data_IF_530910502942
#
_entry.id   IF_530910502942
#
_cell.length_a   1.000
_cell.length_b   1.000
_cell.length_c   1.000
_cell.angle_alpha   90.00
_cell.angle_beta   90.00
_cell.angle_gamma   90.00
#
_symmetry.space_group_name_H-M   'P 1'
#
loop_
_entity.id
_entity.type
_entity.pdbx_description
1 polymer ?
#
# COMPACT_ATOMS: atom_id res chain seq x y z
N UNK A 1 -11.66 -5.73 -14.09
CA UNK A 1 -10.73 -4.95 -12.41
C UNK A 1 -12.89 -4.89 -11.74
N UNK A 2 -13.66 -4.08 -12.56
CA UNK A 2 -14.96 -4.16 -11.68
C UNK A 2 -15.20 -5.33 -10.67
N UNK A 3 -15.54 -6.54 -11.34
CA UNK A 3 -16.13 -7.40 -10.97
C UNK A 3 -14.84 -8.06 -9.88
N UNK A 4 -13.76 -7.72 -9.98
CA UNK A 4 -13.03 -8.49 -9.04
C UNK A 4 -13.10 -7.33 -7.77
N UNK A 5 -13.44 -6.29 -8.05
CA UNK A 5 -13.75 -5.16 -7.01
C UNK A 5 -15.07 -5.59 -6.13
N UNK A 6 -15.77 -5.57 -6.74
CA UNK A 6 -17.27 -5.97 -6.38
C UNK A 6 -17.07 -7.60 -5.36
N UNK A 7 -16.26 -8.40 -5.85
CA UNK A 7 -16.25 -9.47 -4.65
C UNK A 7 -15.22 -9.23 -3.48
N UNK A 8 -14.51 -8.28 -3.57
CA UNK A 8 -13.22 -7.78 -2.16
C UNK A 8 -14.11 -7.82 -1.89
N UNK A 9 -15.19 -6.49 -1.90
CA UNK A 9 -15.77 -5.43 -1.03
C UNK A 9 -17.14 -6.24 -0.42
N UNK A 10 -17.80 -7.27 -1.22
CA UNK A 10 -18.58 -7.97 -0.47
C UNK A 10 -17.88 -9.25 0.74
N UNK A 11 -16.73 -9.67 0.58
CA UNK A 11 -15.53 -10.67 1.98
C UNK A 11 -15.54 -9.25 3.03
N UNK A 12 -14.95 -8.19 2.36
CA UNK A 12 -14.81 -7.07 3.32
C UNK A 12 -16.67 -6.49 3.84
N UNK A 13 -17.39 -6.59 3.05
CA UNK A 13 -18.97 -5.92 3.70
C UNK A 13 -19.08 -8.01 4.96
N UNK A 14 -18.69 -8.47 4.92
CA UNK A 14 -19.46 -9.38 5.94
C UNK A 14 -18.50 -9.10 7.12
N UNK A 15 -17.37 -7.98 7.07
CA UNK A 15 -17.00 -7.91 8.58
C UNK A 15 -17.30 -6.66 9.06
N UNK A 16 -18.20 -6.27 8.15
CA UNK A 16 -18.38 -4.72 8.14
C UNK A 16 -18.06 -3.97 9.81
N UNK A 17 -18.41 -4.98 10.95
CA UNK A 17 -18.49 -3.98 12.35
C UNK A 17 -17.25 -4.15 12.61
N UNK A 18 -16.27 -4.91 12.26
CA UNK A 18 -14.97 -4.66 12.68
C UNK A 18 -13.98 -3.77 12.10
N UNK A 19 -14.46 -3.50 10.36
CA UNK A 19 -13.76 -2.61 9.79
C UNK A 19 -14.45 -1.03 10.20
N UNK A 20 -15.86 -0.75 10.84
CA UNK A 20 -16.39 0.25 11.25
C UNK A 20 -15.85 0.90 13.23
N UNK A 21 -15.20 0.12 13.29
CA UNK A 21 -14.41 -0.47 14.86
C UNK A 21 -13.13 0.24 14.47
N UNK A 22 -12.55 -0.37 13.72
CA UNK A 22 -11.21 0.05 12.96
C UNK A 22 -11.27 2.19 12.11
N UNK A 23 -12.50 2.33 11.80
CA UNK A 23 -12.62 3.35 10.96
C UNK A 23 -12.89 4.55 12.04
N UNK A 24 -13.41 4.29 13.14
CA UNK A 24 -13.59 4.98 14.04
C UNK A 24 -12.71 5.50 14.93
N UNK A 25 -11.56 4.43 15.10
CA UNK A 25 -10.25 4.19 16.37
C UNK A 25 -9.17 5.17 14.98
N UNK A 26 -8.82 4.69 14.13
CA UNK A 26 -8.17 5.11 12.96
C UNK A 26 -8.34 7.67 12.64
N UNK A 27 -10.02 7.39 12.94
CA UNK A 27 -10.08 8.58 13.18
C UNK A 27 -9.66 8.92 14.57
N UNK A 28 -10.22 8.65 15.67
CA UNK A 28 -9.37 8.60 16.48
C UNK A 28 -7.80 9.53 16.71
N UNK A 29 -7.10 8.19 15.78
CA UNK A 29 -5.74 8.66 15.97
C UNK A 29 -5.24 9.39 15.40
N UNK A 30 -5.87 9.86 14.36
CA UNK A 30 -5.46 10.49 13.30
C UNK A 30 -6.25 12.29 13.96
N UNK A 31 -7.22 12.76 14.30
CA UNK A 31 -7.50 13.62 15.19
C UNK A 31 -6.92 14.18 16.18
N UNK A 32 -6.62 12.96 17.29
CA UNK A 32 -5.04 13.38 18.22
C UNK A 32 -4.27 13.81 17.49
N UNK A 33 -3.76 13.26 16.63
CA UNK A 33 -2.43 13.51 16.27
C UNK A 33 -2.23 14.86 15.77
N UNK A 34 -3.32 15.69 15.07
CA UNK A 34 -3.97 16.54 14.12
C UNK A 34 -3.97 17.77 15.41
N UNK A 35 -4.53 16.99 16.89
CA UNK A 35 -5.28 18.01 18.05
C UNK A 35 -3.62 18.68 18.86
N UNK A 36 -3.23 17.16 18.70
CA UNK A 36 -1.91 17.55 19.44
C UNK A 36 -0.65 18.20 18.47
N UNK A 37 -0.35 17.96 16.90
CA UNK A 37 0.32 18.54 16.41
C UNK A 37 -0.12 20.61 16.43
N UNK A 38 -1.45 21.08 16.46
CA UNK A 38 -1.87 22.09 16.66
C UNK A 38 -1.31 22.94 18.08
N UNK A 39 -1.56 21.77 19.33
CA UNK A 39 -1.27 22.45 20.60
C UNK A 39 0.36 22.71 20.72
N UNK A 40 1.47 22.25 19.45
CA UNK A 40 2.39 22.91 19.43
C UNK A 40 2.69 24.98 19.50
N UNK A 41 1.39 25.18 18.82
CA UNK A 41 1.66 26.32 19.07
C UNK A 41 1.45 27.51 20.56
N UNK A 42 0.30 26.89 21.27
CA UNK A 42 0.03 27.42 22.88
C UNK A 42 1.43 27.09 23.32
N UNK A 43 1.93 26.10 23.30
CA UNK A 43 2.69 25.47 24.22
C UNK A 43 4.24 26.39 24.18
N UNK A 44 4.18 26.85 22.72
CA UNK A 44 5.85 27.37 21.96
C UNK A 44 5.31 29.25 22.45
N UNK A 45 4.13 29.60 22.67
CA UNK A 45 3.50 30.98 22.77
C UNK A 45 3.77 31.09 24.59
N UNK A 46 3.46 30.25 24.85
CA UNK A 46 3.62 30.33 26.80
C UNK A 46 5.32 30.31 27.20
N UNK A 47 5.92 28.97 26.75
CA UNK A 47 7.24 29.46 26.38
C UNK A 47 7.95 30.80 26.49
N UNK A 48 7.77 31.15 25.37
CA UNK A 48 7.99 32.51 24.99
C UNK A 48 7.80 33.99 25.75
N UNK A 49 6.70 33.28 26.17
CA UNK A 49 5.88 34.63 27.39
C UNK A 49 6.71 33.91 28.53
N UNK A 50 7.45 33.09 28.96
CA UNK A 50 7.84 33.19 30.57
C UNK A 50 6.69 31.89 31.50
N UNK A 51 5.57 32.02 31.23
CA UNK A 51 4.75 31.45 31.80
C UNK A 51 4.93 29.58 32.56
N UNK A 52 5.95 29.37 33.09
CA UNK A 52 5.73 28.25 33.54
C UNK A 52 4.96 27.43 33.77
N UNK A 53 3.60 27.95 34.26
CA UNK A 53 2.45 27.21 35.03
C UNK A 53 1.60 26.90 33.58
N UNK A 54 1.62 28.07 32.52
CA UNK A 54 0.65 27.29 31.70
C UNK A 54 1.19 26.99 30.50
N UNK A 55 2.93 26.73 30.60
CA UNK A 55 3.90 25.97 29.70
C UNK A 55 3.43 24.28 29.98
N UNK A 56 2.95 23.89 31.48
CA UNK A 56 2.86 22.70 32.29
C UNK A 56 1.83 22.26 32.02
N UNK A 57 0.50 23.15 31.97
CA UNK A 57 -0.55 22.64 31.52
C UNK A 57 -0.22 22.60 29.97
N UNK A 58 -0.07 23.25 29.10
CA UNK A 58 0.05 22.87 27.76
C UNK A 58 0.76 21.47 27.69
N UNK A 59 1.71 21.59 28.10
CA UNK A 59 2.18 20.45 27.71
C UNK A 59 1.78 18.62 28.28
N UNK A 60 0.76 19.15 29.21
CA UNK A 60 0.21 17.68 29.97
C UNK A 60 -0.94 17.74 28.79
N UNK A 61 -1.98 18.71 28.78
CA UNK A 61 -2.51 18.13 27.87
C UNK A 61 -2.16 17.53 26.41
N UNK A 62 -1.64 18.27 25.85
CA UNK A 62 -0.31 17.69 24.74
C UNK A 62 -0.52 15.77 24.67
N UNK A 63 0.15 15.96 25.66
CA UNK A 63 0.45 14.36 26.26
C UNK A 63 -0.53 13.64 26.38
N UNK A 64 -1.36 13.86 26.86
CA UNK A 64 -2.81 13.86 27.40
C UNK A 64 -3.72 13.45 25.52
N UNK A 65 -3.58 14.04 24.93
CA UNK A 65 -3.85 14.09 23.89
C UNK A 65 -3.14 13.10 22.83
N UNK A 66 -1.83 12.58 22.65
CA UNK A 66 -1.29 11.92 22.24
C UNK A 66 -1.56 10.51 22.90
N UNK A 67 -1.17 10.24 23.95
CA UNK A 67 -1.68 9.01 24.75
C UNK A 67 -2.97 8.42 24.07
N UNK A 68 -3.95 9.32 24.14
CA UNK A 68 -4.96 8.87 23.76
C UNK A 68 -5.09 8.44 22.05
N UNK A 69 -4.16 8.96 21.13
CA UNK A 69 -4.23 9.19 19.90
C UNK A 69 -3.70 7.67 19.63
N UNK A 70 -2.21 7.43 21.08
CA UNK A 70 -1.06 5.85 20.47
C UNK A 70 -2.44 5.11 21.48
N UNK A 71 -3.01 4.86 22.05
CA UNK A 71 -3.99 3.90 22.41
C UNK A 71 -5.35 3.81 21.50
N UNK A 72 -5.53 4.58 20.76
CA UNK A 72 -6.30 3.98 19.62
C UNK A 72 -5.42 3.58 18.27
N UNK A 73 -4.55 3.88 18.08
CA UNK A 73 -3.46 3.26 17.04
C UNK A 73 -3.36 1.75 17.22
N UNK A 74 -2.72 1.74 18.89
CA UNK A 74 -3.02 0.50 19.16
C UNK A 74 -3.99 -0.63 18.99
N UNK A 75 -5.42 0.16 19.25
CA UNK A 75 -6.42 -0.54 19.08
C UNK A 75 -6.49 -0.87 17.73
N UNK A 76 -6.99 -0.22 17.05
CA UNK A 76 -7.06 -0.43 15.70
C UNK A 76 -6.38 -1.22 15.06
N UNK A 77 -4.93 -0.79 15.23
CA UNK A 77 -3.92 -1.98 14.63
C UNK A 77 -4.86 -3.28 14.96
N UNK A 78 -4.29 -3.85 16.62
CA UNK A 78 -4.76 -5.12 16.63
C UNK A 78 -6.41 -5.49 16.45
N UNK A 79 -7.18 -5.03 15.74
CA UNK A 79 -8.56 -5.35 15.47
C UNK A 79 -8.51 -5.07 13.78
N UNK A 80 -7.46 -4.65 13.27
CA UNK A 80 -7.30 -4.78 11.73
C UNK A 80 -6.12 -6.37 11.38
N UNK A 81 -5.61 -6.54 12.10
CA UNK A 81 -4.97 -7.92 12.47
C UNK A 81 -5.91 -8.38 12.41
N UNK A 82 -6.89 -8.56 13.13
CA UNK A 82 -8.02 -9.71 13.42
C UNK A 82 -9.12 -9.51 11.96
N UNK A 83 -9.29 -8.19 11.62
CA UNK A 83 -9.94 -8.64 10.70
C UNK A 83 -10.04 -8.98 9.57
N UNK A 84 -8.58 -8.52 8.46
CA UNK A 84 -7.93 -8.97 7.64
C UNK A 84 -7.74 -11.04 7.87
N UNK A 85 -7.37 -11.49 9.05
CA UNK A 85 -7.02 -12.82 9.18
C UNK A 85 -8.46 -13.48 8.87
N UNK A 86 -9.65 -12.97 9.43
CA UNK A 86 -11.12 -13.39 9.11
C UNK A 86 -11.51 -13.00 7.63
N UNK A 87 -11.28 -12.17 6.77
CA UNK A 87 -11.04 -12.09 5.49
C UNK A 87 -10.81 -12.98 4.84
N UNK A 88 -9.16 -13.01 5.13
CA UNK A 88 -8.25 -14.37 4.56
C UNK A 88 -8.79 -15.49 4.72
N UNK A 89 -9.61 -15.90 5.72
CA UNK A 89 -10.13 -17.13 6.16
C UNK A 89 -11.13 -17.47 5.59
N UNK A 90 -11.98 -16.83 5.55
CA UNK A 90 -13.11 -16.90 4.24
C UNK A 90 -12.74 -17.09 3.05
N UNK A 91 -11.96 -16.35 2.28
CA UNK A 91 -11.14 -16.25 1.00
C UNK A 91 -10.19 -17.88 0.83
N UNK A 92 -9.57 -18.24 2.10
CA UNK A 92 -9.36 -19.92 1.62
C UNK A 92 -10.06 -20.53 1.80
N UNK A 93 -11.18 -20.73 2.88
CA UNK A 93 -12.20 -21.77 2.42
C UNK A 93 -12.91 -21.57 1.34
N UNK A 94 -13.42 -20.20 1.21
CA UNK A 94 -14.44 -20.35 0.08
C UNK A 94 -13.36 -21.00 -1.65
N UNK A 95 -11.98 -20.40 -1.64
CA UNK A 95 -11.14 -20.85 -2.62
C UNK A 95 -10.81 -22.51 -2.42
N UNK A 96 -10.93 -23.03 -1.51
CA UNK A 96 -10.98 -24.45 -0.94
C UNK A 96 -11.84 -25.04 -1.79
N UNK A 97 -13.41 -24.61 -1.34
CA UNK A 97 -14.50 -25.26 -1.53
C UNK A 97 -14.43 -25.53 -3.23
N UNK A 98 -14.46 -23.75 -3.93
CA UNK A 98 -14.72 -23.89 -5.39
C UNK A 98 -13.67 -24.73 -6.10
N UNK A 99 -12.21 -25.25 -5.58
CA UNK A 99 -11.14 -26.03 -6.02
C UNK A 99 -11.87 -27.27 -5.67
N UNK A 100 -12.31 -27.58 -4.85
CA UNK A 100 -13.49 -28.94 -5.01
C UNK A 100 -14.50 -29.49 -5.87
N UNK A 101 -14.77 -28.31 -6.49
CA UNK A 101 -15.74 -28.51 -7.53
C UNK A 101 -15.30 -28.38 -9.32
N UNK A 102 -14.16 -28.21 -9.22
CA UNK A 102 -13.45 -27.98 -10.70
C UNK A 102 -13.09 -29.74 -11.20
N UNK A 103 -13.44 -29.75 -12.29
CA UNK A 103 -12.74 -31.08 -13.09
C UNK A 103 -11.08 -31.09 -13.54
N UNK A 104 -11.30 -32.32 -13.02
CA UNK A 104 -9.81 -33.11 -13.11
C UNK A 104 -8.99 -32.81 -14.03
N UNK A 105 -9.43 -32.26 -15.62
CA UNK A 105 -9.02 -31.46 -16.68
C UNK A 105 -7.89 -30.13 -16.58
N UNK A 106 -9.07 -29.73 -15.16
CA UNK A 106 -8.44 -28.24 -14.51
C UNK A 106 -6.72 -28.20 -13.84
N UNK A 107 -6.69 -29.71 -13.13
CA UNK A 107 -5.60 -29.86 -12.67
C UNK A 107 -4.79 -30.66 -13.35
N UNK A 108 -4.73 -31.05 -14.75
CA UNK A 108 -3.86 -31.54 -15.29
C UNK A 108 -3.52 -30.46 -15.95
N UNK A 109 -3.97 -29.04 -16.40
CA UNK A 109 -3.64 -28.44 -16.97
C UNK A 109 -2.48 -27.68 -16.64
N UNK A 110 -2.63 -27.24 -15.11
CA UNK A 110 -2.11 -26.49 -14.08
C UNK A 110 -1.37 -27.12 -13.27
N UNK A 111 0.05 -26.07 -13.05
CA UNK A 111 1.00 -26.66 -12.27
C UNK A 111 0.53 -26.82 -10.64
N UNK A 112 1.10 -27.58 -10.02
CA UNK A 112 0.80 -27.78 -8.77
C UNK A 112 1.24 -26.74 -7.88
N UNK A 113 2.53 -26.53 -8.17
CA UNK A 113 3.23 -24.64 -7.48
C UNK A 113 2.02 -23.85 -7.47
N UNK A 114 1.74 -23.78 -9.12
CA UNK A 114 0.67 -22.72 -9.06
C UNK A 114 -0.61 -22.35 -8.41
N UNK A 115 -0.88 -23.25 -7.86
CA UNK A 115 -2.19 -23.49 -7.43
C UNK A 115 -1.78 -22.92 -5.94
N UNK A 116 -0.72 -23.72 -5.62
CA UNK A 116 -0.51 -23.51 -4.33
C UNK A 116 -0.12 -22.44 -4.03
N UNK A 117 1.00 -21.16 -4.88
CA UNK A 117 1.15 -20.08 -4.69
C UNK A 117 -0.38 -19.15 -4.36
N UNK A 118 -1.57 -20.17 -5.21
CA UNK A 118 -2.95 -19.05 -4.83
C UNK A 118 -3.10 -19.00 -3.30
N UNK A 119 -3.04 -20.21 -2.81
CA UNK A 119 -3.33 -20.58 -1.49
C UNK A 119 -2.38 -19.68 0.16
N UNK A 120 -0.94 -19.39 -0.94
CA UNK A 120 0.10 -19.24 0.21
C UNK A 120 0.40 -17.72 -0.25
N UNK A 121 0.99 -17.17 -1.17
CA UNK A 121 1.47 -15.64 -1.37
C UNK A 121 0.42 -14.43 -1.90
N UNK A 122 -0.55 -15.00 -2.77
CA UNK A 122 -1.79 -14.67 -3.37
C UNK A 122 -2.36 -13.66 -2.28
N UNK A 123 -2.86 -14.98 -1.24
CA UNK A 123 -3.63 -14.70 -0.54
C UNK A 123 -2.84 -14.01 1.47
N UNK A 124 -1.51 -13.94 1.35
CA UNK A 124 -0.84 -13.38 2.46
C UNK A 124 -0.91 -12.18 1.67
N UNK A 125 -0.72 -11.53 0.25
CA UNK A 125 -0.56 -10.40 -0.24
C UNK A 125 -2.09 -9.51 -0.23
N UNK A 126 -3.26 -10.20 -0.25
CA UNK A 126 -4.40 -9.72 0.28
C UNK A 126 -4.20 -9.33 1.59
N UNK A 127 -4.02 -10.16 2.53
CA UNK A 127 -3.55 -10.44 3.97
C UNK A 127 -2.61 -8.39 4.36
N UNK A 128 -1.88 -8.28 3.62
CA UNK A 128 -0.86 -7.34 3.63
C UNK A 128 -1.61 -5.91 3.19
N UNK A 129 -2.44 -6.09 2.50
CA UNK A 129 -2.62 -4.97 1.48
C UNK A 129 -3.48 -4.56 2.16
N UNK A 130 -4.28 -5.61 3.09
CA UNK A 130 -5.94 -5.04 3.96
C UNK A 130 -5.38 -4.75 5.19
N UNK A 131 -4.18 -4.85 6.21
CA UNK A 131 -3.41 -4.34 6.90
C UNK A 131 -2.82 -3.20 6.99
N UNK A 132 -2.21 -3.03 6.07
CA UNK A 132 -1.59 -1.57 5.87
C UNK A 132 -2.20 -0.43 5.10
N UNK A 133 -3.00 -0.71 3.97
CA UNK A 133 -3.80 -0.08 3.04
C UNK A 133 -5.24 0.71 3.86
N UNK A 134 -5.64 -0.42 4.28
CA UNK A 134 -7.12 0.28 4.13
C UNK A 134 -6.92 1.51 5.99
N UNK A 135 -6.33 1.24 6.81
CA UNK A 135 -6.09 2.36 7.73
C UNK A 135 -5.26 3.16 7.62
N UNK A 136 -4.15 3.51 6.46
CA UNK A 136 -3.65 4.33 5.93
C UNK A 136 -4.10 4.88 5.02
N UNK A 137 -5.56 4.28 4.35
CA UNK A 137 -6.29 5.31 3.41
C UNK A 137 -6.93 5.83 4.08
N UNK A 138 -7.71 6.03 5.46
CA UNK A 138 -8.75 6.81 5.89
C UNK A 138 -7.85 7.73 7.08
N UNK A 139 -6.46 7.72 7.31
CA UNK A 139 -5.43 8.10 8.22
C UNK A 139 -5.20 9.21 7.36
N UNK A 140 -4.60 9.00 5.92
CA UNK A 140 -4.09 9.73 5.12
C UNK A 140 -5.23 10.89 4.54
N UNK A 141 -5.93 10.49 4.52
CA UNK A 141 -7.28 11.52 3.73
C UNK A 141 -8.04 12.20 5.14
N UNK A 142 -8.19 11.78 6.66
CA UNK A 142 -7.99 12.79 7.73
C UNK A 142 -7.43 13.75 7.39
N UNK A 143 -5.69 13.32 7.53
CA UNK A 143 -4.62 14.10 7.81
C UNK A 143 -4.70 15.20 6.52
N UNK A 144 -4.87 14.92 5.81
CA UNK A 144 -4.92 15.72 4.09
C UNK A 144 -5.83 17.01 4.63
N UNK A 145 -7.11 16.91 4.97
CA UNK A 145 -8.08 17.84 5.05
C UNK A 145 -7.97 18.22 6.07
N UNK A 146 -7.72 17.83 7.39
CA UNK A 146 -7.73 17.93 8.78
C UNK A 146 -6.59 19.18 8.89
N UNK A 147 -5.53 19.03 7.96
CA UNK A 147 -3.92 19.74 7.97
C UNK A 147 -4.54 20.90 7.18
N UNK A 148 -5.31 20.59 5.80
CA UNK A 148 -5.65 21.88 5.42
C UNK A 148 -6.77 23.16 6.38
N UNK A 149 -7.36 22.47 7.06
CA UNK A 149 -8.29 23.01 7.21
C UNK A 149 -7.74 24.08 8.79
N UNK A 150 -6.69 23.23 9.40
CA UNK A 150 -5.73 23.70 10.47
C UNK A 150 -5.36 25.10 9.88
N UNK A 151 -4.85 24.72 8.79
CA UNK A 151 -3.79 25.72 8.15
C UNK A 151 -4.96 27.00 7.99
N UNK A 152 -6.53 26.99 7.23
CA UNK A 152 -7.03 28.30 7.01
C UNK A 152 -7.43 28.33 8.25
N UNK A 153 -7.44 27.99 9.43
CA UNK A 153 -7.84 28.60 10.51
C UNK A 153 -6.98 29.46 11.22
N UNK A 154 -5.28 29.02 10.97
CA UNK A 154 -4.19 30.08 11.60
C UNK A 154 -3.21 30.71 10.60
N UNK A 155 -4.02 30.91 9.38
CA UNK A 155 -3.60 32.09 8.66
C UNK A 155 -4.02 31.69 6.98
N UNK A 156 -4.92 32.31 6.60
CA UNK A 156 -5.91 32.21 5.29
C UNK A 156 -4.97 32.59 4.52
N UNK A 157 -4.14 33.31 4.31
CA UNK A 157 -3.17 33.72 3.02
C UNK A 157 -2.13 33.18 3.01
N UNK A 158 -1.24 32.41 4.13
CA UNK A 158 0.19 31.19 3.53
C UNK A 158 -0.94 30.28 3.18
N UNK A 159 -1.83 29.68 3.62
CA UNK A 159 -2.78 28.35 3.67
C UNK A 159 -3.16 28.69 1.92
N UNK A 160 -3.40 29.77 1.48
CA UNK A 160 -3.87 29.92 0.05
C UNK A 160 -2.67 29.52 -0.97
N UNK A 161 -1.42 30.37 -0.39
CA UNK A 161 -0.16 29.92 -1.03
C UNK A 161 0.45 28.05 -1.41
N UNK A 162 -0.02 27.89 -0.11
CA UNK A 162 0.02 26.04 0.31
C UNK A 162 -0.88 25.37 -0.57
N UNK A 163 -2.02 25.67 -0.66
CA UNK A 163 -3.38 25.02 -1.63
C UNK A 163 -2.75 25.03 -3.34
N UNK A 164 -2.11 26.35 -3.69
CA UNK A 164 -1.74 26.61 -5.02
C UNK A 164 -0.53 25.94 -5.60
N UNK A 165 0.66 25.29 -4.20
CA UNK A 165 1.48 24.57 -4.41
C UNK A 165 0.71 23.09 -4.50
N UNK A 166 -0.07 22.47 -3.54
CA UNK A 166 -0.90 21.23 -4.03
C UNK A 166 -1.15 21.31 -5.26
N UNK A 167 -1.98 22.03 -5.78
CA UNK A 167 -2.67 22.16 -7.26
C UNK A 167 -1.74 21.70 -8.05
N UNK A 168 -0.67 22.68 -8.11
CA UNK A 168 0.75 22.43 -8.91
C UNK A 168 1.51 20.98 -8.75
N UNK A 169 1.63 20.21 -7.56
CA UNK A 169 2.09 19.07 -7.37
C UNK A 169 1.21 18.25 -7.92
N UNK A 170 -0.72 18.46 -8.01
CA UNK A 170 -1.24 17.01 -8.33
C UNK A 170 -1.38 17.41 -9.98
N UNK A 171 -0.99 18.99 -10.39
CA UNK A 171 -0.83 18.70 -12.22
C UNK A 171 0.47 18.00 -12.77
N UNK A 172 1.45 17.88 -12.02
CA UNK A 172 2.63 17.78 -12.06
C UNK A 172 2.36 16.31 -11.89
N UNK A 173 2.19 15.85 -11.12
CA UNK A 173 1.82 14.05 -10.51
C UNK A 173 0.98 13.55 -12.09
N UNK A 174 -0.02 14.16 -12.31
CA UNK A 174 -0.84 13.79 -13.48
C UNK A 174 -0.05 14.21 -14.53
N UNK A 175 0.80 14.44 -14.93
CA UNK A 175 1.61 14.70 -16.34
C UNK A 175 2.67 13.69 -16.19
N UNK A 176 3.26 14.11 -15.19
CA UNK A 176 4.31 12.72 -14.73
C UNK A 176 3.84 11.49 -15.01
N UNK A 177 3.11 11.35 -14.28
CA UNK A 177 2.58 9.73 -14.34
C UNK A 177 2.25 9.21 -15.38
N UNK A 178 1.76 10.29 -16.91
CA UNK A 178 0.94 9.42 -17.98
C UNK A 178 2.40 9.22 -18.75
N UNK A 179 3.68 9.76 -18.44
CA UNK A 179 5.12 9.86 -19.02
C UNK A 179 5.33 8.32 -18.39
N UNK A 180 5.29 8.52 -17.25
CA UNK A 180 5.61 7.19 -16.10
C UNK A 180 5.41 5.92 -16.88
N UNK A 181 4.12 6.27 -16.85
CA UNK A 181 3.45 4.61 -17.34
C UNK A 181 3.69 4.40 -18.52
N UNK A 182 4.49 5.01 -19.72
CA UNK A 182 4.86 4.48 -20.72
C UNK A 182 6.20 4.11 -21.00
N UNK A 183 6.87 3.92 -19.81
CA UNK A 183 8.23 3.90 -19.17
C UNK A 183 8.16 2.24 -18.71
N UNK A 184 7.08 2.25 -17.80
CA UNK A 184 7.11 1.10 -17.18
C UNK A 184 6.61 0.34 -17.78
N UNK A 185 5.36 0.26 -18.37
CA UNK A 185 4.94 -0.61 -19.66
C UNK A 185 6.06 -1.44 -20.44
N UNK A 186 7.04 -0.49 -21.09
CA UNK A 186 8.22 -0.75 -21.99
C UNK A 186 9.52 -1.77 -20.52
N UNK A 187 9.99 -1.69 -19.68
CA UNK A 187 10.37 -2.10 -18.73
C UNK A 187 9.54 -3.72 -18.56
N UNK A 188 8.07 -3.03 -18.32
CA UNK A 188 7.56 -4.48 -17.66
C UNK A 188 7.78 -5.69 -19.32
N UNK A 189 7.57 -4.62 -19.78
CA UNK A 189 7.50 -5.95 -21.41
C UNK A 189 9.14 -6.33 -21.52
N UNK A 190 10.11 -5.69 -21.42
CA UNK A 190 11.53 -6.49 -21.16
C UNK A 190 11.61 -7.26 -20.28
N UNK A 191 11.26 -6.78 -19.42
CA UNK A 191 11.30 -7.68 -18.47
C UNK A 191 10.65 -9.33 -18.50
N UNK A 192 9.69 -9.09 -18.84
CA UNK A 192 8.85 -10.74 -19.59
C UNK A 192 9.92 -11.04 -20.70
N UNK A 193 10.23 -10.53 -21.56
CA UNK A 193 10.95 -11.16 -22.61
C UNK A 193 12.44 -11.66 -21.96
N UNK A 194 12.99 -11.12 -20.80
CA UNK A 194 13.82 -12.06 -20.63
C UNK A 194 13.73 -12.81 -19.22
N UNK A 195 12.44 -13.03 -18.40
CA UNK A 195 12.07 -14.03 -18.18
C UNK A 195 11.74 -15.07 -19.05
N UNK A 196 10.98 -14.76 -20.13
CA UNK A 196 10.83 -16.06 -21.01
C UNK A 196 11.68 -16.99 -21.85
N UNK A 197 12.98 -15.77 -21.69
CA UNK A 197 14.21 -16.38 -22.01
C UNK A 197 14.80 -17.16 -21.23
N UNK A 198 14.57 -16.81 -19.72
CA UNK A 198 15.21 -17.36 -18.71
C UNK A 198 14.96 -18.55 -18.62
N UNK A 199 13.11 -18.85 -18.42
CA UNK A 199 12.69 -20.39 -18.76
C UNK A 199 12.82 -21.09 -19.45
N UNK A 200 13.13 -20.52 -21.02
CA UNK A 200 12.80 -21.50 -22.09
C UNK A 200 14.49 -21.96 -21.92
N UNK A 201 15.93 -21.30 -21.73
CA UNK A 201 17.02 -21.87 -21.38
C UNK A 201 17.03 -22.89 -20.26
N UNK A 202 16.20 -22.43 -19.22
CA UNK A 202 16.57 -23.55 -18.02
C UNK A 202 15.87 -24.62 -18.72
N UNK A 203 14.59 -24.49 -19.29
CA UNK A 203 14.35 -25.84 -19.48
C UNK A 203 14.28 -26.54 -20.64
N UNK A 204 15.32 -25.69 -21.59
CA UNK A 204 16.21 -26.79 -22.19
C UNK A 204 17.21 -26.92 -22.28
N UNK A 205 18.26 -26.30 -21.01
CA UNK A 205 19.53 -26.67 -20.71
C UNK A 205 20.16 -28.18 -21.19
N UNK A 206 19.41 -28.93 -20.95
CA UNK A 206 19.81 -30.22 -21.65
C UNK A 206 20.65 -30.09 -22.85
N UNK A 207 19.98 -29.50 -23.81
CA UNK A 207 19.99 -29.05 -25.05
C UNK A 207 21.19 -28.14 -25.59
N UNK A 208 20.98 -27.33 -24.88
CA UNK A 208 22.38 -26.22 -24.55
C UNK A 208 23.54 -26.80 -24.67
N UNK A 209 23.32 -27.77 -23.52
CA UNK A 209 24.84 -28.62 -23.32
C UNK A 209 25.49 -29.73 -24.31
N UNK A 210 24.33 -30.16 -24.93
CA UNK A 210 24.93 -31.33 -26.06
C UNK A 210 25.16 -30.08 -26.88
N UNK A 211 24.53 -29.13 -27.45
CA UNK A 211 24.88 -28.43 -28.82
C UNK A 211 26.47 -27.66 -28.52
N UNK A 212 26.73 -27.67 -27.11
CA UNK A 212 27.82 -26.40 -26.95
C UNK A 212 27.21 -25.02 -26.93
N UNK A 213 26.06 -24.65 -27.29
CA UNK A 213 25.99 -23.64 -27.12
C UNK A 213 25.50 -22.28 -26.15
N UNK A 214 26.59 -22.66 -24.91
CA UNK A 214 26.18 -21.94 -23.97
C UNK A 214 26.96 -20.31 -24.25
N UNK A 215 27.96 -19.90 -24.50
CA UNK A 215 28.49 -18.88 -25.35
C UNK A 215 27.29 -17.77 -25.57
N UNK A 216 26.28 -18.82 -26.44
CA UNK A 216 25.51 -17.81 -27.90
C UNK A 216 24.14 -17.64 -26.76
N UNK A 217 24.19 -18.42 -25.75
CA UNK A 217 23.02 -18.21 -24.77
C UNK A 217 23.38 -17.32 -23.41
N UNK A 218 24.61 -17.05 -23.52
CA UNK A 218 25.05 -15.84 -22.51
C UNK A 218 24.60 -15.06 -23.08
N UNK A 219 25.36 -14.28 -24.32
CA UNK A 219 25.69 -13.65 -24.85
C UNK A 219 24.25 -12.61 -25.30
N UNK A 220 22.95 -13.43 -25.72
CA UNK A 220 21.57 -13.12 -25.90
C UNK A 220 20.90 -12.38 -24.55
N UNK A 221 21.81 -13.63 -23.55
CA UNK A 221 21.04 -13.05 -22.17
C UNK A 221 21.73 -11.57 -21.97
N UNK A 222 22.99 -11.31 -22.01
CA UNK A 222 23.09 -10.46 -21.46
C UNK A 222 22.70 -9.00 -22.57
N UNK A 223 22.41 -9.45 -23.59
CA UNK A 223 21.53 -7.91 -24.41
C UNK A 223 20.22 -7.82 -24.16
N UNK A 224 19.44 -8.98 -23.49
CA UNK A 224 17.89 -9.08 -23.32
C UNK A 224 18.60 -7.83 -21.68
N UNK A 225 19.17 -8.16 -20.89
CA UNK A 225 19.55 -7.59 -19.89
C UNK A 225 20.09 -6.17 -19.75
N UNK A 226 20.75 -6.21 -20.59
CA UNK A 226 21.36 -4.28 -21.19
C UNK A 226 20.00 -3.60 -21.42
N UNK A 227 18.71 -4.62 -22.40
CA UNK A 227 17.95 -4.03 -22.73
C UNK A 227 17.32 -3.37 -21.62
N UNK A 228 17.08 -4.39 -20.48
CA UNK A 228 15.92 -3.81 -19.51
C UNK A 228 16.54 -2.87 -18.75
N UNK A 229 17.71 -3.13 -18.67
CA UNK A 229 18.62 -1.80 -17.56
C UNK A 229 18.43 -0.85 -18.60
N UNK A 230 18.86 -0.77 -19.38
CA UNK A 230 18.31 0.96 -20.18
C UNK A 230 16.56 1.56 -20.08
N UNK A 231 16.07 0.42 -20.12
CA UNK A 231 14.59 1.08 -19.85
C UNK A 231 14.13 1.49 -18.74
N UNK A 232 14.79 0.83 -17.77
CA UNK A 232 14.41 0.56 -16.39
C UNK A 232 15.39 1.89 -15.64
N UNK A 233 16.43 2.60 -16.77
CA UNK A 233 16.97 3.75 -16.14
C UNK A 233 16.35 4.84 -16.88
N UNK A 234 15.76 4.73 -17.90
CA UNK A 234 15.12 5.58 -18.41
C UNK A 234 13.81 6.64 -18.02
N UNK A 235 13.35 6.08 -17.30
CA UNK A 235 12.30 6.07 -16.33
C UNK A 235 12.50 6.67 -15.11
#
# INVERSE_FOLDING_TARGET
>A
MQHTLRIFVSYLGRHKFMLLIVSILVTVSALANLLGTYMIRPVVNNLANGDLHSLAIGVLVAAGIFAIGALAAWGYSQTMVKAAQQVVFDIRRDLFAHMQTLPLRFFDQKRHGDIMSLFTNDIDTIADALNNSFAMAIQSFIQMIGTLVILYILNWKLSLIVTVCYGIMFWYMKFSGAKSKVFYAKQQQSLGELDGYIEEMVSGQKVVKVFNHEQASLQEFLEKNEKLRKEGTGA
#
